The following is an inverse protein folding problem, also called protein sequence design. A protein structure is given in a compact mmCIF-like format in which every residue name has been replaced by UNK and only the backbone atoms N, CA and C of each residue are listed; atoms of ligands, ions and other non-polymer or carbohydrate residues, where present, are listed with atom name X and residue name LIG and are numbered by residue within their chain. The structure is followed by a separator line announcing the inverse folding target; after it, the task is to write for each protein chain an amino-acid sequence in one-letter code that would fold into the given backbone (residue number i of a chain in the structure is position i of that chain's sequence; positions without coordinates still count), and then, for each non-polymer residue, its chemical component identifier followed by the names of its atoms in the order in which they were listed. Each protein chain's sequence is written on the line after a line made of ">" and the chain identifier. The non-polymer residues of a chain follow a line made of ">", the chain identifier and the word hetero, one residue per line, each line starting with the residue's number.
data_IF_601688985500
#
_entry.id   IF_601688985500
#
_cell.length_a   1.000
_cell.length_b   1.000
_cell.length_c   1.000
_cell.angle_alpha   90.00
_cell.angle_beta   90.00
_cell.angle_gamma   90.00
#
_symmetry.space_group_name_H-M   'P 1'
#
loop_
_entity.id
_entity.type
_entity.pdbx_description
1 polymer ?
#
# COMPACT_ATOMS: atom_id res chain seq x y z
N UNK A 1 -18.21 -27.02 2.88
CA UNK A 1 -19.11 -26.50 4.03
C UNK A 1 -18.34 -27.87 5.30
N UNK A 2 -17.52 -28.66 4.83
CA UNK A 2 -16.72 -29.83 5.65
C UNK A 2 -15.31 -28.68 6.11
N UNK A 3 -14.92 -27.91 5.96
CA UNK A 3 -14.15 -27.15 6.50
C UNK A 3 -14.43 -26.00 7.47
N UNK A 4 -16.02 -25.47 7.99
CA UNK A 4 -16.17 -24.59 8.65
C UNK A 4 -16.36 -26.08 9.74
N UNK A 5 -16.40 -26.99 9.76
CA UNK A 5 -16.73 -27.96 10.94
C UNK A 5 -15.48 -28.37 10.84
N UNK A 6 -14.52 -28.61 10.65
CA UNK A 6 -13.03 -29.17 10.78
C UNK A 6 -12.33 -27.61 11.49
N UNK A 7 -12.86 -26.67 11.10
CA UNK A 7 -12.37 -25.73 12.31
C UNK A 7 -13.13 -24.83 13.11
N UNK A 8 -13.98 -25.64 13.56
CA UNK A 8 -15.06 -24.79 14.72
C UNK A 8 -14.20 -24.97 16.39
N UNK A 9 -13.39 -25.79 16.53
CA UNK A 9 -12.38 -25.62 17.57
C UNK A 9 -11.67 -24.79 17.33
N UNK A 10 -11.08 -23.77 16.39
CA UNK A 10 -10.27 -22.36 16.63
C UNK A 10 -11.33 -21.64 17.25
N UNK A 11 -9.93 -20.39 17.80
CA UNK A 11 -10.98 -19.43 18.59
C UNK A 11 -11.52 -18.41 17.31
N UNK A 12 -12.58 -18.52 17.52
CA UNK A 12 -13.88 -17.70 16.49
C UNK A 12 -13.83 -16.38 17.14
N UNK A 13 -13.49 -15.97 17.96
CA UNK A 13 -13.35 -14.51 18.78
C UNK A 13 -12.21 -13.85 17.78
N UNK A 14 -11.24 -14.54 18.29
CA UNK A 14 -9.52 -13.95 17.99
C UNK A 14 -9.86 -14.47 16.38
N UNK A 15 -10.41 -15.11 16.04
CA UNK A 15 -10.76 -14.41 13.89
C UNK A 15 -10.92 -13.44 13.98
N UNK A 16 -12.15 -13.27 14.66
CA UNK A 16 -12.86 -11.70 14.04
C UNK A 16 -12.10 -10.63 14.89
N UNK A 17 -11.56 -10.55 15.69
CA UNK A 17 -10.75 -9.76 16.23
C UNK A 17 -9.53 -9.26 15.10
N UNK A 18 -9.04 -10.75 14.10
CA UNK A 18 -7.85 -10.45 13.46
C UNK A 18 -8.39 -9.56 12.27
N UNK A 19 -10.07 -10.09 11.76
CA UNK A 19 -10.46 -9.48 10.38
C UNK A 19 -10.36 -7.93 10.81
N UNK A 20 -11.14 -7.56 11.86
CA UNK A 20 -11.84 -6.14 12.48
C UNK A 20 -9.95 -5.34 12.71
N UNK A 21 -8.94 -6.13 13.48
CA UNK A 21 -7.98 -5.64 12.98
C UNK A 21 -6.64 -5.16 11.40
N UNK A 22 -7.27 -5.52 11.03
CA UNK A 22 -6.50 -6.02 9.30
C UNK A 22 -7.60 -4.65 8.36
N UNK A 23 -8.58 -4.21 8.82
CA UNK A 23 -9.36 -3.72 8.91
C UNK A 23 -9.39 -2.26 9.34
N UNK A 24 -9.22 -2.13 10.59
CA UNK A 24 -8.33 -0.82 11.62
C UNK A 24 -6.45 -0.40 10.81
N UNK A 25 -6.32 -1.28 10.27
CA UNK A 25 -4.62 -0.59 10.15
C UNK A 25 -4.86 -0.40 8.64
N UNK A 26 -5.50 -0.52 7.99
CA UNK A 26 -6.36 0.30 6.62
C UNK A 26 -6.80 1.17 7.30
N UNK A 27 -7.87 1.43 7.97
CA UNK A 27 -8.41 2.71 8.53
C UNK A 27 -7.37 3.66 8.80
N UNK A 28 -6.43 3.16 9.80
CA UNK A 28 -5.37 3.96 10.28
C UNK A 28 -4.73 4.65 9.20
N UNK A 29 -3.57 3.55 8.57
CA UNK A 29 -3.18 4.65 7.43
C UNK A 29 -3.99 5.18 6.10
N UNK A 30 -5.07 5.25 6.27
CA UNK A 30 -5.94 5.84 5.28
C UNK A 30 -6.48 7.34 5.88
N UNK A 31 -6.00 7.10 7.39
CA UNK A 31 -6.35 8.57 8.28
C UNK A 31 -8.14 8.51 8.38
N UNK A 32 -8.67 7.38 8.52
CA UNK A 32 -10.08 7.64 8.81
C UNK A 32 -10.54 7.44 10.10
N UNK A 33 -11.05 8.22 11.11
CA UNK A 33 -11.31 8.40 12.12
C UNK A 33 -12.45 8.95 12.40
N UNK A 34 -13.35 8.77 13.86
CA UNK A 34 -14.55 9.56 14.30
C UNK A 34 -15.49 9.24 13.90
N UNK A 35 -16.67 9.37 13.46
CA UNK A 35 -17.90 8.78 13.23
C UNK A 35 -18.81 9.45 12.23
N UNK A 36 -18.35 10.94 11.91
CA UNK A 36 -19.14 11.89 11.04
C UNK A 36 -17.92 12.29 9.94
N UNK A 37 -18.69 12.78 8.50
CA UNK A 37 -17.79 13.64 7.76
C UNK A 37 -16.82 12.76 6.65
N UNK A 38 -15.97 12.91 5.98
CA UNK A 38 -15.17 13.00 4.90
C UNK A 38 -14.19 11.77 5.66
N UNK A 39 -14.21 11.90 6.89
CA UNK A 39 -12.89 11.10 6.96
C UNK A 39 -13.24 10.04 8.30
N UNK A 40 -14.65 10.21 8.42
CA UNK A 40 -15.21 8.56 9.43
C UNK A 40 -14.74 7.66 8.64
N UNK A 41 -14.20 6.44 9.74
CA UNK A 41 -14.30 5.13 9.49
C UNK A 41 -15.89 4.94 9.21
N UNK A 42 -16.18 4.54 8.00
CA UNK A 42 -17.28 3.52 7.58
C UNK A 42 -17.62 2.71 8.40
N UNK A 43 -19.09 3.38 8.71
CA UNK A 43 -19.87 2.47 9.54
C UNK A 43 -20.20 1.12 8.35
N UNK A 44 -20.28 0.57 6.91
CA UNK A 44 -20.46 -0.48 6.59
C UNK A 44 -19.18 -1.40 6.68
N UNK A 45 -19.56 -2.64 6.75
CA UNK A 45 -18.77 -3.76 7.37
C UNK A 45 -18.09 -4.31 5.81
N UNK A 46 -17.28 -4.94 5.65
CA UNK A 46 -16.27 -5.38 4.72
C UNK A 46 -17.05 -7.08 4.73
N UNK A 47 -17.59 -7.40 3.19
CA UNK A 47 -18.15 -8.96 3.53
C UNK A 47 -17.24 -9.55 2.74
N UNK A 48 -16.62 -10.54 3.66
CA UNK A 48 -15.55 -11.41 3.17
C UNK A 48 -16.08 -12.66 2.80
N UNK A 49 -16.29 -13.22 1.57
CA UNK A 49 -16.58 -14.47 1.16
C UNK A 49 -15.98 -15.60 0.48
N UNK A 50 -16.90 -16.71 0.36
CA UNK A 50 -15.87 -17.71 -1.16
C UNK A 50 -16.55 -17.40 -2.38
N UNK A 51 -15.68 -17.56 -3.31
CA UNK A 51 -15.86 -17.24 -4.77
C UNK A 51 -15.87 -19.19 -5.09
N UNK A 52 -16.23 -19.12 -6.13
CA UNK A 52 -16.57 -20.32 -6.86
C UNK A 52 -14.83 -20.30 -7.61
N UNK A 53 -14.32 -21.24 -7.33
CA UNK A 53 -13.01 -21.84 -7.74
C UNK A 53 -12.79 -22.00 -9.48
N UNK A 54 -13.67 -22.23 -10.21
CA UNK A 54 -14.27 -21.91 -11.55
C UNK A 54 -13.83 -20.21 -12.21
N UNK A 55 -14.40 -19.48 -10.78
CA UNK A 55 -13.95 -17.73 -11.53
C UNK A 55 -12.56 -17.53 -11.48
N UNK A 56 -11.71 -18.73 -11.09
CA UNK A 56 -10.30 -18.05 -11.63
C UNK A 56 -9.35 -17.60 -9.86
N UNK A 57 -8.04 -17.38 -9.68
CA UNK A 57 -7.62 -16.21 -8.99
C UNK A 57 -7.17 -16.66 -7.49
N UNK A 58 -6.44 -16.19 -7.22
CA UNK A 58 -5.99 -15.95 -5.29
C UNK A 58 -7.25 -15.93 -4.55
N UNK A 59 -6.77 -14.40 -4.53
CA UNK A 59 -7.89 -13.85 -3.71
C UNK A 59 -8.07 -12.67 -4.67
N UNK A 60 -9.26 -11.98 -4.37
CA UNK A 60 -9.91 -10.86 -5.04
C UNK A 60 -10.88 -9.91 -4.34
N UNK A 61 -11.00 -8.17 -5.09
CA UNK A 61 -11.32 -7.34 -3.93
C UNK A 61 -12.09 -6.71 -4.92
N UNK A 62 -13.20 -5.91 -4.98
CA UNK A 62 -14.32 -5.01 -5.33
C UNK A 62 -15.55 -4.44 -4.48
N UNK A 63 -16.86 -4.93 -4.39
CA UNK A 63 -17.80 -4.76 -3.70
C UNK A 63 -17.58 -5.89 -2.66
N UNK A 64 -17.03 -7.03 -2.79
CA UNK A 64 -16.74 -7.61 -1.49
C UNK A 64 -15.24 -8.03 -1.87
N UNK A 65 -14.48 -8.40 -0.66
CA UNK A 65 -13.44 -9.72 -0.65
C UNK A 65 -13.72 -11.06 -0.99
N UNK A 66 -13.14 -11.50 -1.79
CA UNK A 66 -13.60 -13.14 -2.42
C UNK A 66 -11.89 -13.79 -1.82
N UNK A 67 -11.86 -15.01 -1.61
CA UNK A 67 -10.92 -15.94 -1.48
C UNK A 67 -11.68 -17.08 -2.17
N UNK A 68 -11.10 -18.25 -2.90
CA UNK A 68 -11.46 -19.69 -3.44
C UNK A 68 -11.24 -20.62 -2.07
N UNK A 69 -12.45 -21.46 -2.27
CA UNK A 69 -12.26 -22.73 -0.96
C UNK A 69 -11.31 -23.32 -0.25
N UNK A 70 -9.81 -23.32 -1.38
CA UNK A 70 -8.77 -23.98 -0.54
C UNK A 70 -8.40 -23.01 -0.25
N UNK A 71 -8.59 -21.69 0.48
CA UNK A 71 -8.33 -20.98 1.21
C UNK A 71 -9.09 -20.98 2.37
N UNK A 72 -10.14 -21.56 2.96
CA UNK A 72 -10.93 -20.89 3.90
C UNK A 72 -9.96 -21.44 5.05
N UNK A 73 -9.06 -22.47 4.89
CA UNK A 73 -8.30 -22.66 6.22
C UNK A 73 -7.38 -20.89 6.44
N UNK A 74 -7.34 -20.15 5.49
CA UNK A 74 -6.45 -19.02 5.88
C UNK A 74 -7.70 -17.94 6.57
N UNK A 75 -8.80 -17.86 6.60
CA UNK A 75 -9.85 -17.23 7.31
C UNK A 75 -10.50 -17.86 8.35
N UNK A 76 -10.49 -18.84 8.64
CA UNK A 76 -10.67 -19.97 9.82
C UNK A 76 -9.65 -19.97 10.75
N UNK A 77 -8.70 -19.45 10.55
CA UNK A 77 -7.53 -20.04 11.95
C UNK A 77 -7.06 -18.95 12.18
N UNK A 78 -6.40 -18.29 12.99
CA UNK A 78 -6.07 -17.05 13.89
C UNK A 78 -4.69 -16.64 13.04
N UNK A 79 -4.03 -17.44 13.35
CA UNK A 79 -2.43 -17.49 12.98
C UNK A 79 -2.17 -16.85 11.50
N UNK A 80 -3.07 -17.47 10.49
CA UNK A 80 -2.82 -17.13 8.91
C UNK A 80 -3.67 -15.94 9.07
N UNK A 81 -4.18 -15.05 9.56
CA UNK A 81 -4.67 -13.43 10.05
C UNK A 81 -3.71 -12.75 10.41
N UNK A 82 -2.63 -12.99 10.93
CA UNK A 82 -1.70 -12.16 11.74
C UNK A 82 0.14 -12.08 11.47
N UNK A 83 -0.08 -13.40 11.00
CA UNK A 83 1.71 -13.79 10.76
C UNK A 83 1.43 -14.35 9.09
N UNK A 84 2.40 -15.66 9.12
CA UNK A 84 2.74 -16.23 7.96
C UNK A 84 1.74 -16.23 6.98
N UNK A 85 1.48 -16.01 6.03
CA UNK A 85 0.67 -15.68 4.86
C UNK A 85 -0.63 -15.09 5.00
N UNK A 86 -0.90 -13.85 5.87
CA UNK A 86 -1.68 -12.88 6.48
C UNK A 86 -1.49 -11.90 4.99
N UNK A 87 -0.77 -12.14 4.58
CA UNK A 87 -0.49 -10.82 3.45
C UNK A 87 -1.58 -10.92 2.54
N UNK A 88 -1.99 -12.07 1.88
CA UNK A 88 -3.05 -12.02 0.74
C UNK A 88 -4.59 -11.43 1.43
N UNK A 89 -4.95 -11.36 2.72
CA UNK A 89 -6.10 -10.54 2.99
C UNK A 89 -6.04 -9.24 2.99
N UNK A 90 -4.86 -8.83 4.03
CA UNK A 90 -4.21 -7.74 3.80
C UNK A 90 -4.28 -6.72 2.32
N UNK A 91 -3.64 -7.56 1.22
CA UNK A 91 -3.42 -6.77 0.25
C UNK A 91 -4.97 -6.91 -0.10
N UNK A 92 -5.94 -7.93 -0.39
CA UNK A 92 -7.49 -7.86 -1.00
C UNK A 92 -8.44 -6.46 -0.34
N UNK A 93 -7.91 -6.50 0.96
CA UNK A 93 -8.95 -5.18 2.16
C UNK A 93 -7.77 -4.27 1.65
N UNK A 94 -6.68 -3.78 1.15
CA UNK A 94 -5.62 -2.63 0.66
C UNK A 94 -6.56 -2.34 -0.64
N UNK A 95 -6.87 -3.43 -1.52
CA UNK A 95 -7.32 -2.39 -2.74
C UNK A 95 -8.82 -2.03 -2.17
N UNK A 96 -9.54 -1.88 -1.01
CA UNK A 96 -10.50 -1.35 -1.14
C UNK A 96 -10.29 -0.19 -0.36
N UNK A 97 -9.31 0.19 -0.46
CA UNK A 97 -8.70 1.59 0.65
C UNK A 97 -8.17 2.33 -0.83
N UNK A 98 -7.23 1.58 -1.99
CA UNK A 98 -6.24 2.55 -2.80
C UNK A 98 -7.44 3.66 -3.40
N UNK A 99 -7.06 4.49 -3.52
CA UNK A 99 -6.88 5.99 -3.90
C UNK A 99 -6.82 6.25 -5.59
N UNK A 100 -7.54 6.70 -6.58
CA UNK A 100 -7.39 6.34 -7.68
C UNK A 100 -6.19 7.53 -7.82
N UNK A 101 -6.70 8.81 -7.29
CA UNK A 101 -5.82 9.97 -7.49
C UNK A 101 -3.97 9.53 -7.37
N UNK A 102 -3.32 8.85 -6.84
CA UNK A 102 -2.08 8.47 -6.79
C UNK A 102 -2.26 6.49 -7.33
N UNK A 103 -2.69 6.16 -7.37
CA UNK A 103 -2.82 4.68 -7.96
C UNK A 103 -2.94 5.23 -9.38
N UNK A 104 -1.81 5.47 -10.57
CA UNK A 104 -1.54 5.30 -11.71
C UNK A 104 -1.76 3.81 -12.48
N UNK A 105 -1.69 3.73 -13.74
CA UNK A 105 -2.03 2.59 -14.72
C UNK A 105 -1.19 1.39 -14.14
N UNK A 106 0.17 1.59 -13.57
CA UNK A 106 1.01 0.14 -13.71
C UNK A 106 1.36 0.29 -12.25
N UNK A 107 0.15 0.48 -11.14
CA UNK A 107 0.34 0.37 -9.52
C UNK A 107 -0.85 -0.04 -8.65
N UNK A 108 -1.86 -0.34 -9.51
CA UNK A 108 -2.84 -1.80 -9.20
C UNK A 108 -2.28 -2.19 -7.92
N UNK A 109 -1.88 -3.37 -8.22
CA UNK A 109 -1.20 -4.23 -7.42
C UNK A 109 -0.22 -3.83 -6.64
N UNK A 110 1.00 -2.40 -6.67
CA UNK A 110 1.69 -1.96 -6.04
C UNK A 110 1.41 -1.05 -5.01
N UNK A 111 0.61 0.15 -5.03
CA UNK A 111 -0.25 0.92 -4.37
C UNK A 111 -0.49 0.07 -2.59
N UNK A 112 -1.76 -0.88 -3.13
CA UNK A 112 -2.25 -1.83 -2.31
C UNK A 112 -1.49 -2.31 -1.30
N UNK A 113 0.02 -2.31 -1.46
CA UNK A 113 1.08 -2.65 -0.42
C UNK A 113 1.41 -1.68 0.71
N UNK A 114 0.75 -0.36 0.28
CA UNK A 114 1.10 0.30 1.46
C UNK A 114 0.47 -0.12 2.24
N UNK A 115 -1.25 -0.63 2.51
CA UNK A 115 -2.20 -0.97 3.53
C UNK A 115 -1.77 -2.42 3.61
N UNK A 116 -0.72 -3.73 2.61
CA UNK A 116 -0.66 -4.71 3.58
C UNK A 116 0.70 -4.24 4.59
N UNK A 117 1.70 -3.08 4.21
CA UNK A 117 2.52 -2.98 5.15
C UNK A 117 2.30 -2.73 6.25
N UNK A 118 1.27 -2.15 6.29
CA UNK A 118 0.75 -1.02 7.55
C UNK A 118 0.07 -2.54 8.75
N UNK A 119 -0.51 -3.09 7.90
CA UNK A 119 -1.02 -4.56 8.55
C UNK A 119 -0.36 -4.93 9.21
N UNK A 120 0.92 -5.51 8.15
CA UNK A 120 2.89 -6.61 8.60
C UNK A 120 3.00 -5.64 10.24
N UNK A 121 2.98 -4.10 10.02
CA UNK A 121 3.44 -3.67 11.13
C UNK A 121 2.39 -3.04 12.17
N UNK A 122 1.25 -3.83 12.05
CA UNK A 122 0.37 -3.34 13.40
C UNK A 122 0.04 -4.88 13.75
N UNK A 123 0.27 -6.09 13.15
CA UNK A 123 0.76 -7.30 13.80
C UNK A 123 2.09 -7.28 14.47
N UNK A 124 2.65 -6.58 14.47
CA UNK A 124 4.19 -6.27 15.25
C UNK A 124 5.19 -7.59 14.54
N UNK A 125 5.03 -8.02 13.43
CA UNK A 125 6.02 -8.53 12.79
C UNK A 125 7.53 -8.22 12.80
N UNK A 126 8.45 -9.33 12.82
CA UNK A 126 9.51 -8.45 13.14
C UNK A 126 10.90 -8.12 11.94
N UNK A 127 9.92 -8.89 11.13
CA UNK A 127 10.51 -8.27 9.18
C UNK A 127 9.97 -7.81 8.50
N UNK A 128 10.25 -7.18 7.67
CA UNK A 128 9.21 -6.69 6.68
C UNK A 128 9.22 -7.45 5.60
N UNK A 129 7.79 -7.52 4.84
CA UNK A 129 8.24 -8.28 3.56
C UNK A 129 9.25 -7.75 2.85
N UNK A 130 9.61 -6.92 2.64
CA UNK A 130 10.56 -6.81 1.26
C UNK A 130 12.01 -6.89 2.22
N UNK A 131 11.97 -7.76 3.11
CA UNK A 131 13.24 -8.06 4.13
C UNK A 131 12.99 -9.57 3.70
N UNK A 132 12.07 -10.05 4.34
CA UNK A 132 11.49 -11.18 4.56
C UNK A 132 11.22 -12.20 2.81
N UNK A 133 10.95 -11.44 1.76
CA UNK A 133 10.77 -12.36 0.62
C UNK A 133 12.38 -11.79 -0.21
N UNK A 134 13.21 -11.41 0.49
CA UNK A 134 14.65 -11.33 -0.11
C UNK A 134 14.16 -9.83 -1.74
N UNK A 135 13.87 -9.04 -1.63
CA UNK A 135 13.08 -7.93 -2.68
C UNK A 135 14.37 -6.91 -2.82
N UNK A 136 15.46 -6.80 -1.66
CA UNK A 136 16.27 -5.46 -1.87
C UNK A 136 17.28 -5.69 -2.81
N UNK A 137 17.79 -7.27 -3.79
CA UNK A 137 18.99 -6.83 -4.73
C UNK A 137 17.51 -6.89 -5.45
N UNK A 138 16.19 -6.88 -5.13
CA UNK A 138 15.43 -6.05 -6.66
C UNK A 138 16.09 -4.32 -7.54
N UNK A 139 16.36 -3.76 -6.08
CA UNK A 139 16.49 -2.34 -5.51
C UNK A 139 18.00 -1.84 -6.38
N UNK A 140 19.01 -2.86 -6.03
CA UNK A 140 20.55 -3.30 -6.19
C UNK A 140 20.48 -3.36 -7.80
N UNK A 141 19.83 -4.29 -8.67
CA UNK A 141 19.57 -4.58 -9.73
C UNK A 141 19.46 -3.25 -11.15
N UNK A 142 18.09 -2.48 -10.04
CA UNK A 142 17.83 -1.58 -11.00
C UNK A 142 18.46 -0.07 -11.16
N UNK A 143 19.16 -0.20 -9.45
CA UNK A 143 20.36 1.27 -9.14
C UNK A 143 21.87 0.74 -10.40
N UNK A 144 21.86 -0.69 -10.47
CA UNK A 144 22.81 -0.33 -11.50
C UNK A 144 22.56 0.07 -12.74
N UNK A 145 21.01 0.10 -13.05
CA UNK A 145 21.27 0.90 -14.29
C UNK A 145 21.52 2.83 -14.46
N UNK A 146 21.85 2.99 -15.74
CA UNK A 146 22.24 4.73 -15.58
C UNK A 146 20.78 5.07 -15.37
N UNK A 147 21.32 6.48 -14.66
CA UNK A 147 19.66 7.03 -14.52
C UNK A 147 18.37 6.92 -15.42
N UNK A 148 19.27 7.62 -17.32
CA UNK A 148 18.65 7.89 -18.15
C UNK A 148 17.93 6.62 -18.29
N UNK A 149 18.47 5.17 -18.44
CA UNK A 149 17.60 4.19 -18.63
C UNK A 149 16.50 3.76 -17.80
N UNK A 150 16.70 4.71 -16.36
CA UNK A 150 16.25 3.98 -15.08
C UNK A 150 14.63 4.18 -15.87
N UNK A 151 13.59 3.09 -15.22
CA UNK A 151 12.03 3.66 -15.38
C UNK A 151 11.26 2.83 -14.33
N UNK A 152 10.97 3.54 -13.53
CA UNK A 152 10.12 3.14 -12.50
C UNK A 152 8.64 2.18 -13.18
N UNK A 153 8.02 2.39 -13.70
CA UNK A 153 6.75 2.54 -14.29
C UNK A 153 6.90 0.78 -15.03
N UNK A 154 8.25 0.57 -15.67
CA UNK A 154 8.70 -0.93 -16.03
C UNK A 154 9.13 -1.83 -15.24
N UNK A 155 8.81 -1.69 -13.59
CA UNK A 155 9.37 -2.42 -12.32
C UNK A 155 8.41 -3.20 -12.27
N UNK A 156 9.04 -4.38 -11.93
CA UNK A 156 8.26 -5.29 -11.33
C UNK A 156 7.24 -4.88 -9.94
N UNK A 157 5.95 -5.70 -9.51
CA UNK A 157 5.60 -4.58 -8.38
C UNK A 157 5.88 -4.87 -6.91
N UNK A 158 7.54 -5.58 -6.88
CA UNK A 158 8.02 -5.77 -5.76
C UNK A 158 8.99 -4.63 -5.72
N UNK A 159 9.67 -4.42 -6.39
CA UNK A 159 10.04 -3.45 -6.74
C UNK A 159 10.05 -2.21 -6.87
N UNK A 160 8.85 -2.13 -7.73
CA UNK A 160 7.87 -0.54 -7.18
C UNK A 160 7.45 -0.58 -5.60
N UNK A 161 7.21 -1.18 -5.10
CA UNK A 161 6.34 -1.33 -3.62
C UNK A 161 7.97 -0.87 -2.44
N UNK A 162 9.43 -1.30 -3.17
CA UNK A 162 10.48 -1.17 -2.42
C UNK A 162 10.34 0.78 -2.17
N UNK A 163 9.92 1.33 -3.49
CA UNK A 163 9.67 3.03 -3.38
C UNK A 163 9.04 3.36 -2.44
N UNK A 164 7.72 2.83 -2.44
CA UNK A 164 6.78 3.27 -1.59
C UNK A 164 7.20 2.92 0.18
N UNK A 165 7.82 1.78 0.13
CA UNK A 165 8.69 1.77 1.82
C UNK A 165 9.56 2.02 2.17
N UNK A 166 10.65 2.98 1.08
CA UNK A 166 11.94 3.71 1.64
C UNK A 166 10.53 4.80 1.91
N UNK A 167 9.98 5.75 1.52
CA UNK A 167 9.03 7.06 1.79
C UNK A 167 8.49 6.65 3.62
N UNK A 168 8.14 5.36 3.13
CA UNK A 168 7.43 5.03 5.08
C UNK A 168 8.18 5.03 5.77
N UNK A 169 9.75 4.65 5.23
CA UNK A 169 11.05 4.54 6.18
C UNK A 169 11.41 5.97 6.55
N UNK A 170 11.43 6.92 5.85
CA UNK A 170 11.66 8.35 6.00
C UNK A 170 10.82 8.88 7.00
N UNK A 171 9.39 8.81 6.55
CA UNK A 171 8.74 9.79 6.74
C UNK A 171 7.53 9.09 7.83
N UNK A 172 7.42 8.25 7.78
CA UNK A 172 6.56 7.15 9.02
C UNK A 172 5.10 7.42 8.51
N UNK A 173 4.18 6.30 8.92
CA UNK A 173 3.02 6.76 8.41
C UNK A 173 1.94 7.94 8.07
N UNK A 174 2.79 9.02 8.90
CA UNK A 174 2.11 10.36 8.75
C UNK A 174 2.00 11.04 7.00
N UNK A 175 2.79 10.60 6.21
CA UNK A 175 3.19 11.19 5.21
C UNK A 175 2.12 10.27 3.85
N UNK A 176 1.25 9.08 4.56
CA UNK A 176 0.33 8.34 3.87
C UNK A 176 -0.59 8.88 4.76
N UNK A 177 -1.26 9.46 5.41
CA UNK A 177 -2.44 9.30 6.59
C UNK A 177 -2.63 10.98 5.97
N UNK A 178 -1.77 11.23 5.71
CA UNK A 178 -1.91 13.26 5.55
C UNK A 178 -2.17 13.35 3.44
N UNK A 179 -1.26 12.15 2.98
CA UNK A 179 -1.56 12.21 1.91
C UNK A 179 -3.29 11.91 1.20
N UNK A 180 -3.92 10.85 2.28
CA UNK A 180 -4.70 10.11 2.11
C UNK A 180 -6.21 10.84 2.31
N UNK A 181 -5.70 12.28 3.20
CA UNK A 181 -6.78 12.86 3.13
C UNK A 181 -6.92 13.95 2.68
N UNK A 182 -5.59 14.33 2.31
CA UNK A 182 -5.74 15.67 1.45
C UNK A 182 -6.60 15.18 -0.05
N UNK A 183 -6.34 13.83 -0.28
CA UNK A 183 -7.29 13.11 -1.57
C UNK A 183 -8.27 13.31 -1.42
N UNK A 184 -8.94 12.72 -0.24
CA UNK A 184 -10.10 12.41 0.00
C UNK A 184 -11.19 14.11 0.27
N UNK A 185 -10.25 15.19 0.64
CA UNK A 185 -11.19 16.45 0.98
C UNK A 185 -11.32 17.28 -0.03
N UNK A 186 -9.56 16.92 -1.12
CA UNK A 186 -9.86 17.86 -2.33
C UNK A 186 -10.12 17.13 -3.18
N UNK A 187 -10.57 16.05 -3.51
CA UNK A 187 -10.99 15.39 -4.64
C UNK A 187 -10.26 15.40 -5.87
N UNK A 188 -8.81 15.59 -5.76
CA UNK A 188 -8.12 16.25 -7.56
C UNK A 188 -8.78 15.51 -8.85
N UNK A 189 -9.25 16.57 -10.11
CA UNK A 189 -8.93 15.82 -10.84
C UNK A 189 -8.22 15.31 -11.50
N UNK A 190 -7.75 14.32 -11.37
CA UNK A 190 -6.80 13.17 -12.26
C UNK A 190 -7.02 11.99 -13.36
N UNK A 191 -6.81 12.29 -14.19
CA UNK A 191 -7.14 11.12 -15.31
C UNK A 191 -6.12 10.31 -16.08
N UNK A 192 -4.85 11.33 -16.04
CA UNK A 192 -4.06 10.34 -16.92
C UNK A 192 -2.86 9.85 -15.56
N UNK A 193 -2.08 9.02 -16.24
CA UNK A 193 -0.67 8.63 -15.46
C UNK A 193 0.15 9.54 -14.90
N UNK A 194 0.28 10.67 -16.18
CA UNK A 194 1.35 11.63 -15.92
C UNK A 194 0.70 12.81 -14.53
N UNK A 195 -0.78 13.19 -14.73
CA UNK A 195 -1.27 13.91 -13.71
C UNK A 195 -1.26 13.08 -12.42
N UNK A 196 -1.49 12.07 -12.26
CA UNK A 196 -1.50 11.10 -11.15
C UNK A 196 -0.06 11.04 -10.54
N UNK A 197 0.93 10.99 -11.16
CA UNK A 197 2.16 11.09 -10.57
C UNK A 197 2.83 12.61 -10.28
N UNK A 198 2.75 13.21 -11.05
CA UNK A 198 2.52 15.04 -10.62
C UNK A 198 2.00 15.06 -9.00
N UNK A 199 0.99 14.70 -9.60
CA UNK A 199 0.03 14.68 -7.92
C UNK A 199 0.22 14.22 -6.37
N UNK A 200 0.79 12.84 -6.60
CA UNK A 200 1.68 11.86 -5.95
C UNK A 200 3.28 12.82 -5.55
N UNK A 201 3.90 13.61 -6.65
CA UNK A 201 5.28 13.75 -6.75
C UNK A 201 4.73 15.03 -5.60
N UNK A 202 3.92 15.82 -5.75
CA UNK A 202 4.13 17.18 -5.53
C UNK A 202 3.36 17.15 -3.52
N UNK A 203 2.44 15.87 -3.58
CA UNK A 203 1.64 15.66 -2.12
C UNK A 203 2.58 14.94 -1.50
N UNK A 204 3.47 14.16 -2.00
CA UNK A 204 4.79 13.89 -1.13
C UNK A 204 5.73 14.44 -0.94
N UNK A 205 6.10 15.40 -1.59
CA UNK A 205 7.12 17.00 -0.93
C UNK A 205 6.44 17.65 0.19
N UNK A 206 5.16 17.96 -0.10
CA UNK A 206 4.28 18.91 0.70
C UNK A 206 4.34 18.29 2.20
N UNK A 207 3.84 16.62 2.09
CA UNK A 207 3.44 15.76 3.31
C UNK A 207 5.12 15.82 3.83
N UNK A 208 5.70 14.99 3.42
CA UNK A 208 7.60 14.88 3.96
C UNK A 208 7.55 16.38 4.25
N UNK A 209 7.35 17.39 3.67
CA UNK A 209 8.11 18.69 4.26
C UNK A 209 9.26 18.87 3.95
N UNK A 210 9.79 18.18 2.50
CA UNK A 210 11.33 17.69 2.13
C UNK A 210 11.14 17.70 0.33
N UNK A 211 12.21 18.22 -0.37
CA UNK A 211 12.41 18.39 -2.14
C UNK A 211 12.56 17.02 -2.38
N UNK A 212 11.80 16.07 -2.98
CA UNK A 212 11.83 14.82 -3.11
C UNK A 212 12.57 14.54 -4.67
N UNK A 213 12.77 16.24 -5.38
CA UNK A 213 12.90 16.14 -6.54
C UNK A 213 14.32 14.61 -6.96
N UNK A 214 15.58 14.77 -6.15
CA UNK A 214 16.44 13.55 -6.38
C UNK A 214 15.70 12.09 -6.22
N UNK A 215 15.21 11.94 -5.50
CA UNK A 215 14.78 10.94 -4.89
C UNK A 215 13.53 10.60 -6.17
N UNK A 216 12.97 10.77 -6.63
CA UNK A 216 12.34 11.07 -7.90
C UNK A 216 12.64 10.46 -9.03
N UNK A 217 13.60 11.28 -9.73
CA UNK A 217 14.64 11.20 -10.81
C UNK A 217 15.96 9.51 -10.19
N UNK A 218 16.21 9.39 -9.57
CA UNK A 218 16.77 8.33 -9.44
C UNK A 218 15.51 7.09 -9.58
N UNK A 219 14.79 6.99 -8.78
CA UNK A 219 13.68 5.65 -9.24
C UNK A 219 13.28 5.96 -10.29
N UNK A 220 13.61 7.15 -11.56
CA UNK A 220 13.53 6.95 -12.82
C UNK A 220 12.12 7.42 -13.22
N UNK A 221 11.35 8.46 -12.48
CA UNK A 221 9.77 9.11 -12.77
C UNK A 221 9.89 9.63 -13.92
N UNK A 222 9.52 9.44 -15.43
CA UNK A 222 9.52 10.39 -16.43
C UNK A 222 8.52 10.55 -16.81
N UNK A 223 8.53 11.71 -15.67
CA UNK A 223 7.61 12.87 -15.78
C UNK A 223 8.39 14.18 -16.62
N UNK A 224 7.29 15.17 -16.90
CA UNK A 224 7.38 16.83 -17.97
C UNK A 224 8.48 17.08 -16.97
N UNK A 225 9.61 17.98 -17.22
CA UNK A 225 10.66 18.62 -16.35
C UNK A 225 10.00 20.13 -15.68
N UNK A 226 8.76 20.31 -16.11
CA UNK A 226 7.87 20.95 -14.94
C UNK A 226 7.14 21.06 -13.84
N UNK A 227 7.13 19.79 -13.48
CA UNK A 227 6.72 18.75 -12.30
C UNK A 227 8.12 19.03 -11.30
N UNK A 228 9.35 18.51 -11.69
CA UNK A 228 10.89 19.38 -10.95
C UNK A 228 10.42 20.70 -11.03
N UNK A 229 10.08 21.73 -11.63
CA UNK A 229 10.31 23.36 -11.16
C UNK A 229 9.20 23.14 -10.67
N UNK A 230 7.71 22.90 -10.59
CA UNK A 230 7.44 22.80 -9.55
C UNK A 230 7.33 22.79 -8.32
N UNK A 231 7.82 21.21 -8.14
CA UNK A 231 8.81 20.77 -6.75
C UNK A 231 9.81 21.93 -5.85
N UNK A 232 11.08 22.64 -6.95
CA UNK A 232 11.75 23.58 -6.48
C UNK A 232 10.96 24.50 -6.03
N UNK A 233 9.72 25.23 -6.75
CA UNK A 233 9.27 26.37 -6.57
C UNK A 233 8.19 26.30 -5.08
N UNK A 234 8.72 25.20 -4.13
CA UNK A 234 7.78 24.79 -3.40
C UNK A 234 8.77 25.17 -2.47
N UNK A 235 10.21 25.20 -2.67
CA UNK A 235 11.20 25.79 -1.54
C UNK A 235 11.25 24.76 -0.29
N UNK A 236 11.13 23.98 -0.28
CA UNK A 236 11.40 22.88 0.47
C UNK A 236 12.76 22.58 0.93
N UNK A 237 13.47 22.26 1.90
CA UNK A 237 14.63 21.52 2.16
C UNK A 237 15.07 20.10 1.38
N UNK A 238 16.39 20.08 1.07
CA UNK A 238 16.24 18.25 0.84
C UNK A 238 16.68 17.49 1.65
N UNK A 239 16.58 16.19 1.74
CA UNK A 239 16.33 15.08 2.85
C UNK A 239 17.55 14.66 3.54
N UNK A 240 17.84 14.51 5.12
CA UNK A 240 18.98 14.71 5.45
C UNK A 240 19.65 13.66 5.48
N UNK A 241 19.39 12.88 4.54
CA UNK A 241 20.10 11.54 4.15
C UNK A 241 19.40 10.88 2.42
N UNK A 242 19.73 10.66 1.66
CA UNK A 242 19.45 10.13 0.44
C UNK A 242 18.08 9.27 0.65
N UNK A 243 17.13 9.13 0.64
CA UNK A 243 16.18 8.42 1.18
C UNK A 243 15.84 7.29 0.14
N UNK A 244 16.38 6.48 -1.12
CA UNK A 244 16.78 5.91 -1.88
C UNK A 244 17.80 4.62 -1.51
N UNK A 245 18.30 5.00 -0.13
CA UNK A 245 19.61 4.45 0.42
C UNK A 245 18.83 3.47 1.75
N UNK A 246 17.72 3.93 2.43
CA UNK A 246 17.05 3.66 3.10
C UNK A 246 16.49 2.14 2.96
N UNK A 247 16.91 1.10 3.94
CA UNK A 247 16.38 -0.38 4.53
C UNK A 247 15.99 -0.37 5.50
N UNK A 248 15.58 -2.04 5.94
CA UNK A 248 15.34 -2.41 7.08
C UNK A 248 16.22 -3.81 7.35
#
# INVERSE_FOLDING_TARGET
>A
MDEALLYKGEDQQLIVDRLDSIIDFSNRISGLSGTSGVHATPYNKHLITVRDSASGGYMAAGISIYYTEALSYRMLQPKYLSNTNGWGIWHEVGHTYQQKAWTWGNLTETTVNVYSLASERGFGLPISRVTANNAWPKLDAFFQQPITERDFNAGSNDMKMIMFHQLWLAFGDDLYINLSKATRDNRPTVSTDAAKMRYFMLSACQFSQKDLSDFFRKWGFRVDESVYTEIANLNLPIPDQDVTALRD
#
